data_IF_310328366841
#
_entry.id   IF_310328366841
#
_cell.length_a   1.000
_cell.length_b   1.000
_cell.length_c   1.000
_cell.angle_alpha   90.00
_cell.angle_beta   90.00
_cell.angle_gamma   90.00
#
_symmetry.space_group_name_H-M   'P 1'
#
loop_
_entity.id
_entity.type
_entity.pdbx_description
1 polymer ?
#
# COMPACT_ATOMS: atom_id res chain seq x y z
N UNK A 1 -5.67 -4.08 -15.89
CA UNK A 1 -6.14 -2.63 -15.55
C UNK A 1 -5.08 -2.07 -14.15
N UNK A 2 -5.31 -0.48 -14.28
CA UNK A 2 -4.19 -0.16 -13.68
C UNK A 2 -5.08 0.99 -12.48
N UNK A 3 -4.66 1.22 -11.34
CA UNK A 3 -5.29 2.46 -10.14
C UNK A 3 -5.86 3.53 -10.86
N UNK A 4 -6.73 3.83 -10.23
CA UNK A 4 -7.61 5.08 -10.37
C UNK A 4 -7.11 6.21 -9.94
N UNK A 5 -7.33 7.28 -10.88
CA UNK A 5 -6.89 8.71 -9.50
C UNK A 5 -7.44 8.65 -8.24
N UNK A 6 -8.78 8.55 -8.42
CA UNK A 6 -9.36 8.08 -6.98
C UNK A 6 -8.74 7.46 -5.82
N UNK A 7 -8.32 6.31 -6.21
CA UNK A 7 -7.61 5.56 -5.46
C UNK A 7 -6.09 5.78 -5.31
N UNK A 8 -5.48 6.31 -6.09
CA UNK A 8 -4.44 6.70 -5.93
C UNK A 8 -4.45 8.15 -5.05
N UNK A 9 -5.24 9.11 -5.09
CA UNK A 9 -5.55 10.13 -3.90
C UNK A 9 -5.92 9.64 -2.69
N UNK A 10 -6.72 8.20 -2.49
CA UNK A 10 -6.80 7.70 -1.12
C UNK A 10 -5.56 7.50 -0.68
N UNK A 11 -4.88 6.67 -2.07
CA UNK A 11 -2.98 6.13 -1.14
C UNK A 11 -2.84 6.80 -0.46
N UNK A 12 -2.71 8.22 -1.04
CA UNK A 12 -1.59 9.09 -0.76
C UNK A 12 -2.52 10.01 0.37
N UNK A 13 -3.32 10.13 0.88
CA UNK A 13 -3.68 10.21 2.61
C UNK A 13 -3.63 9.58 3.45
N UNK A 14 -3.20 8.36 3.15
CA UNK A 14 -2.49 7.20 4.33
C UNK A 14 -0.76 7.42 4.43
N UNK A 15 -0.12 7.82 3.34
CA UNK A 15 0.89 7.81 2.86
C UNK A 15 1.55 9.26 3.33
N UNK A 16 2.57 9.50 3.89
CA UNK A 16 2.66 10.60 4.16
C UNK A 16 4.14 10.82 3.56
N UNK A 17 3.75 12.38 2.77
CA UNK A 17 4.61 12.47 1.79
C UNK A 17 5.76 13.56 2.34
N UNK A 18 7.44 12.75 2.66
CA UNK A 18 8.52 13.38 2.78
C UNK A 18 9.10 13.66 1.33
N UNK A 19 9.57 15.10 0.90
CA UNK A 19 10.48 15.34 0.46
C UNK A 19 11.81 14.92 0.45
N UNK A 20 11.74 14.77 1.89
CA UNK A 20 13.83 14.72 2.11
C UNK A 20 13.96 13.32 2.57
N UNK A 21 15.08 12.62 2.34
CA UNK A 21 14.89 11.15 3.10
C UNK A 21 15.31 11.10 4.12
N UNK A 22 14.45 10.15 4.98
CA UNK A 22 14.15 9.96 6.19
C UNK A 22 14.47 7.98 6.74
N UNK A 23 14.41 8.15 7.78
CA UNK A 23 14.42 6.56 8.10
C UNK A 23 13.47 6.26 8.68
N UNK A 24 12.84 5.09 8.19
CA UNK A 24 11.51 4.42 8.63
C UNK A 24 11.59 3.32 9.88
N UNK A 25 12.83 3.38 10.17
CA UNK A 25 13.21 2.80 11.51
C UNK A 25 12.80 3.63 12.54
N UNK A 26 12.76 5.14 12.24
CA UNK A 26 13.05 6.52 13.13
C UNK A 26 11.45 6.72 13.18
N UNK A 27 11.39 6.87 12.09
CA UNK A 27 9.65 7.56 11.38
C UNK A 27 9.85 8.82 10.54
N UNK A 28 8.95 8.99 10.31
CA UNK A 28 8.61 10.68 9.68
C UNK A 28 8.95 12.23 10.48
N UNK A 29 9.00 12.04 11.75
CA UNK A 29 9.27 12.76 12.85
C UNK A 29 10.79 13.00 12.91
N UNK A 30 11.46 12.26 12.56
CA UNK A 30 12.85 12.61 12.43
C UNK A 30 13.37 13.52 11.34
N UNK A 31 14.67 13.99 11.63
CA UNK A 31 15.23 14.97 11.14
C UNK A 31 15.54 13.97 9.47
N UNK A 32 15.78 14.88 8.47
CA UNK A 32 16.69 14.33 7.31
C UNK A 32 17.61 13.57 7.82
N UNK A 33 17.35 12.66 7.17
CA UNK A 33 19.20 11.24 7.46
C UNK A 33 20.02 12.11 6.10
N UNK A 34 21.64 12.22 6.84
CA UNK A 34 22.30 12.72 5.88
C UNK A 34 23.51 11.60 5.50
N UNK A 35 23.04 10.70 5.51
CA UNK A 35 23.55 9.60 5.30
C UNK A 35 22.79 8.11 5.09
N UNK A 36 23.04 7.49 3.80
CA UNK A 36 21.92 6.24 3.63
C UNK A 36 22.12 5.42 4.78
N UNK A 37 21.04 4.87 5.05
CA UNK A 37 20.72 3.41 5.65
C UNK A 37 19.69 2.85 5.11
N UNK A 38 19.83 1.36 5.46
CA UNK A 38 18.91 -0.01 4.55
C UNK A 38 16.78 0.54 4.82
N UNK A 39 17.23 1.18 5.76
CA UNK A 39 15.82 2.09 5.93
C UNK A 39 15.60 3.48 5.62
N UNK A 40 16.53 4.02 4.64
CA UNK A 40 16.34 5.17 3.79
C UNK A 40 15.14 5.04 3.11
N UNK A 41 14.25 6.45 3.10
CA UNK A 41 13.09 6.36 2.59
C UNK A 41 12.57 7.77 2.31
N UNK A 42 11.96 8.16 1.51
CA UNK A 42 11.86 9.31 0.62
C UNK A 42 10.37 9.19 0.32
N UNK A 43 9.75 10.50 -0.56
CA UNK A 43 8.48 10.65 -1.42
C UNK A 43 7.16 10.06 -0.87
N UNK A 44 6.40 9.01 -0.86
CA UNK A 44 5.11 8.11 -0.55
C UNK A 44 5.50 6.98 0.27
N UNK A 45 6.81 6.69 0.65
CA UNK A 45 7.49 5.75 1.68
C UNK A 45 8.41 4.71 0.54
N UNK A 46 9.17 5.44 -0.65
CA UNK A 46 9.75 4.89 -1.70
C UNK A 46 11.09 4.45 -1.08
N UNK A 47 11.72 3.25 -0.70
CA UNK A 47 12.72 2.65 0.02
C UNK A 47 13.49 3.07 -1.03
N UNK A 48 14.99 3.66 -0.64
CA UNK A 48 16.26 4.44 -1.25
C UNK A 48 16.89 3.49 -1.09
N UNK A 49 17.51 2.64 -2.17
CA UNK A 49 18.78 1.41 -2.48
C UNK A 49 19.97 2.53 -2.16
N UNK A 50 21.33 1.26 -1.84
CA UNK A 50 22.20 2.16 -1.38
C UNK A 50 22.89 2.93 -3.06
N UNK A 51 22.79 2.30 -4.17
CA UNK A 51 22.72 2.61 -5.51
C UNK A 51 21.74 3.75 -6.12
N UNK A 52 21.32 4.49 -5.44
CA UNK A 52 20.10 5.58 -5.74
C UNK A 52 20.49 6.65 -4.60
N UNK A 53 21.12 6.43 -3.35
CA UNK A 53 21.29 7.71 -2.30
C UNK A 53 21.73 8.86 -3.10
N UNK A 54 22.91 8.86 -4.17
CA UNK A 54 23.08 10.30 -4.59
C UNK A 54 22.16 10.75 -5.81
N UNK A 55 21.22 10.40 -5.63
CA UNK A 55 20.25 10.86 -6.79
C UNK A 55 19.08 11.80 -5.84
N UNK A 56 18.93 10.97 -4.54
CA UNK A 56 17.87 11.50 -3.58
C UNK A 56 18.24 11.98 -2.56
N UNK A 57 19.54 12.08 -1.71
CA UNK A 57 20.33 12.81 -0.59
C UNK A 57 19.96 14.11 -0.62
N UNK A 58 19.75 14.93 -1.58
CA UNK A 58 19.22 16.20 -1.54
C UNK A 58 17.64 16.46 -1.46
N UNK A 59 16.78 15.20 -1.33
CA UNK A 59 15.72 15.76 -1.44
C UNK A 59 14.84 15.83 -3.15
N UNK A 60 13.80 15.47 -2.96
CA UNK A 60 12.38 15.30 -4.54
C UNK A 60 11.98 16.52 -4.68
N UNK A 61 11.20 16.90 -5.52
CA UNK A 61 10.14 17.67 -5.58
C UNK A 61 8.71 16.90 -5.31
N UNK A 62 7.68 17.63 -5.33
CA UNK A 62 6.38 16.82 -4.93
C UNK A 62 5.89 15.84 -6.36
N UNK A 63 6.43 16.56 -7.90
CA UNK A 63 6.27 15.85 -8.91
C UNK A 63 7.05 14.41 -9.10
N UNK A 64 8.36 14.75 -8.58
CA UNK A 64 9.22 13.57 -8.65
C UNK A 64 8.60 12.40 -7.32
N UNK A 65 8.12 12.72 -6.71
CA UNK A 65 7.48 11.87 -5.45
C UNK A 65 6.46 11.63 -6.07
N UNK A 66 5.25 11.86 -6.55
CA UNK A 66 4.25 11.50 -7.53
C UNK A 66 4.80 10.09 -8.75
N UNK A 67 5.80 10.54 -9.40
CA UNK A 67 6.42 9.41 -10.46
C UNK A 67 6.71 8.67 -9.49
N UNK A 68 7.66 8.38 -8.86
CA UNK A 68 7.90 7.31 -8.03
C UNK A 68 7.13 6.27 -7.01
N UNK A 69 5.73 7.53 -6.83
CA UNK A 69 4.78 6.71 -6.42
C UNK A 69 4.35 5.46 -7.63
N UNK A 70 3.85 6.28 -8.66
CA UNK A 70 3.35 5.67 -10.07
C UNK A 70 4.49 4.54 -10.40
N UNK A 71 5.76 4.64 -10.38
CA UNK A 71 6.67 3.42 -10.58
C UNK A 71 6.69 2.50 -9.65
N UNK A 72 6.59 2.93 -8.18
CA UNK A 72 6.38 1.78 -7.05
C UNK A 72 5.07 0.79 -6.97
N UNK A 73 4.27 1.70 -7.67
CA UNK A 73 3.10 0.66 -8.15
C UNK A 73 2.45 -0.57 -9.36
N UNK A 74 3.29 -0.21 -9.81
CA UNK A 74 4.03 -1.27 -11.16
C UNK A 74 3.82 -2.71 -10.94
N UNK A 75 4.62 -2.86 -10.05
CA UNK A 75 4.69 -4.54 -9.59
C UNK A 75 3.50 -4.80 -8.51
N UNK A 76 3.03 -4.03 -7.68
CA UNK A 76 1.04 -4.37 -7.40
C UNK A 76 0.37 -4.42 -8.43
N UNK A 77 0.13 -3.18 -9.09
CA UNK A 77 -0.67 -3.61 -10.64
C UNK A 77 -0.25 -5.34 -11.22
N UNK A 78 0.87 -5.17 -11.52
CA UNK A 78 0.97 -6.38 -12.15
C UNK A 78 0.51 -7.62 -11.25
N UNK A 79 1.29 -7.27 -9.76
CA UNK A 79 0.14 -8.91 -8.82
C UNK A 79 -1.08 -9.06 -9.14
N UNK A 80 -1.85 -8.04 -9.14
CA UNK A 80 -3.37 -7.62 -8.97
C UNK A 80 -3.84 -8.39 -10.24
N UNK A 81 -3.20 -8.07 -11.60
CA UNK A 81 -4.23 -8.37 -12.85
C UNK A 81 -3.11 -9.62 -13.14
N UNK A 82 -1.82 -10.44 -12.43
CA UNK A 82 -1.50 -11.62 -12.78
C UNK A 82 -2.59 -12.57 -11.81
N UNK A 83 -2.75 -12.39 -10.61
CA UNK A 83 -3.20 -13.35 -9.26
C UNK A 83 -4.45 -13.21 -9.53
N UNK A 84 -5.25 -12.48 -9.61
CA UNK A 84 -6.52 -12.73 -9.75
C UNK A 84 -7.42 -12.92 -10.63
N UNK A 85 -7.46 -14.28 -11.21
CA UNK A 85 -8.34 -14.83 -12.35
C UNK A 85 -9.62 -14.93 -12.65
N UNK A 86 -10.67 -15.30 -11.72
CA UNK A 86 -11.27 -15.71 -11.59
C UNK A 86 -12.64 -14.54 -11.31
N UNK A 87 -12.38 -13.41 -10.86
CA UNK A 87 -13.26 -12.39 -10.71
C UNK A 87 -12.89 -11.21 -11.74
N UNK A 88 -14.21 -10.89 -12.45
CA UNK A 88 -14.06 -9.54 -13.13
C UNK A 88 -14.22 -8.43 -12.15
N UNK A 89 -13.17 -7.70 -12.14
CA UNK A 89 -13.12 -6.45 -10.96
C UNK A 89 -13.24 -5.23 -11.36
N UNK A 90 -14.28 -4.77 -10.84
CA UNK A 90 -14.53 -2.93 -11.01
C UNK A 90 -13.44 -2.99 -10.83
N UNK A 91 -13.48 -0.93 -10.95
CA UNK A 91 -12.32 -0.32 -10.59
C UNK A 91 -12.06 -0.10 -9.27
N UNK A 92 -13.05 0.15 -8.16
CA UNK A 92 -13.26 0.18 -7.38
C UNK A 92 -12.65 -0.95 -6.49
N UNK A 93 -13.07 -1.85 -6.93
CA UNK A 93 -12.72 -3.79 -6.35
C UNK A 93 -10.87 -3.75 -7.03
N UNK A 94 -10.73 -3.16 -7.64
CA UNK A 94 -9.26 -3.03 -8.25
C UNK A 94 -8.32 -2.20 -7.45
N UNK A 95 -9.00 -0.68 -7.19
CA UNK A 95 -8.37 0.00 -6.38
C UNK A 95 -7.72 -0.49 -5.35
N UNK A 96 -8.58 -1.02 -4.66
CA UNK A 96 -8.84 -1.35 -3.23
C UNK A 96 -7.74 -2.62 -2.79
N UNK A 97 -7.87 -3.66 -3.86
CA UNK A 97 -6.79 -4.83 -3.79
C UNK A 97 -5.44 -4.00 -4.25
N UNK A 98 -5.39 -3.04 -5.48
CA UNK A 98 -4.33 -2.76 -5.06
C UNK A 98 -3.00 -1.66 -3.51
N UNK A 99 -4.30 -1.30 -3.65
CA UNK A 99 -3.94 -0.42 -2.01
C UNK A 99 -3.65 -1.76 -0.74
N UNK A 100 -4.35 -2.17 -1.26
CA UNK A 100 -4.14 -3.59 0.26
C UNK A 100 -2.51 -4.31 -0.05
N UNK A 101 -2.62 -4.32 -1.61
CA UNK A 101 -1.64 -5.14 -1.70
C UNK A 101 -0.15 -4.06 -1.54
N UNK A 102 0.07 -3.15 -1.62
CA UNK A 102 0.44 -1.85 -1.28
C UNK A 102 0.42 -1.70 0.34
N UNK A 103 0.11 -2.02 0.97
CA UNK A 103 0.63 -2.17 2.73
C UNK A 103 0.55 -3.00 2.72
N UNK A 104 0.34 -4.52 2.69
CA UNK A 104 0.69 -5.72 3.52
C UNK A 104 1.93 -6.48 2.56
N UNK A 105 2.03 -5.95 1.02
CA UNK A 105 3.26 -6.34 0.40
C UNK A 105 2.73 -7.56 -0.38
N UNK A 106 3.50 -7.68 -1.38
CA UNK A 106 2.80 -8.65 -2.23
C UNK A 106 3.26 -10.15 -2.05
N UNK A 107 4.43 -10.80 -1.35
CA UNK A 107 4.16 -11.63 -0.83
C UNK A 107 3.47 -12.31 0.34
N UNK A 108 2.94 -11.57 0.99
CA UNK A 108 1.94 -11.76 1.57
C UNK A 108 0.72 -11.88 1.17
N UNK A 109 -0.07 -10.99 0.26
CA UNK A 109 -0.71 -11.22 -0.37
C UNK A 109 -1.14 -12.67 -1.37
N UNK A 110 -0.04 -12.96 -1.99
CA UNK A 110 -0.52 -14.42 -2.89
C UNK A 110 -0.30 -14.81 -1.73
N UNK A 111 -0.21 -15.32 -0.33
CA UNK A 111 -0.26 -16.28 0.32
C UNK A 111 -1.62 -15.93 1.29
N UNK A 112 -2.81 -15.25 0.96
CA UNK A 112 -4.01 -14.43 1.66
C UNK A 112 -4.65 -15.28 1.35
N UNK A 113 -5.87 -15.18 2.48
CA UNK A 113 -7.42 -15.48 2.40
C UNK A 113 -7.94 -14.90 1.48
N UNK A 114 -7.53 -13.64 1.14
CA UNK A 114 -7.60 -12.48 0.29
C UNK A 114 -7.88 -13.17 -0.95
N UNK A 115 -6.63 -13.24 -1.61
CA UNK A 115 -6.55 -14.07 -2.69
C UNK A 115 -7.41 -15.15 -2.67
N UNK A 116 -7.71 -16.00 -1.90
CA UNK A 116 -7.79 -17.40 -2.03
C UNK A 116 -9.38 -17.05 -2.29
N UNK A 117 -9.77 -16.66 -2.02
CA UNK A 117 -11.58 -16.05 -1.64
C UNK A 117 -11.83 -15.55 -2.68
N UNK A 118 -10.87 -14.65 -3.57
CA UNK A 118 -11.49 -13.95 -4.83
C UNK A 118 -11.47 -15.18 -5.94
N UNK A 119 -10.53 -15.93 -5.86
CA UNK A 119 -10.51 -17.32 -7.03
C UNK A 119 -11.08 -17.98 -6.44
N UNK A 120 -12.29 -18.51 -6.10
CA UNK A 120 -13.07 -19.01 -5.51
C UNK A 120 -12.36 -19.96 -4.74
N UNK A 121 -11.41 -20.11 -4.29
CA UNK A 121 -10.71 -21.87 -3.23
C UNK A 121 -11.55 -20.96 -1.59
N UNK A 122 -11.00 -22.13 -0.99
CA UNK A 122 -11.46 -21.61 0.65
C UNK A 122 -10.46 -21.26 1.11
N UNK A 123 -11.07 -20.07 2.14
CA UNK A 123 -10.22 -19.45 3.07
C UNK A 123 -9.92 -19.78 3.96
N UNK A 124 -9.24 -19.08 5.53
CA UNK A 124 -8.87 -19.67 6.69
C UNK A 124 -10.08 -18.60 7.25
N UNK A 125 -11.06 -17.82 6.93
CA UNK A 125 -11.86 -17.22 7.57
C UNK A 125 -13.34 -17.31 6.77
N UNK A 126 -14.82 -16.88 7.31
CA UNK A 126 -16.34 -17.23 7.00
C UNK A 126 -16.46 -16.35 5.40
N UNK A 127 -15.72 -14.93 5.65
CA UNK A 127 -16.48 -14.08 4.37
C UNK A 127 -14.86 -13.27 4.25
N UNK A 128 -14.30 -13.01 2.86
CA UNK A 128 -14.05 -11.87 2.03
C UNK A 128 -13.39 -10.89 2.99
N UNK A 129 -14.66 -10.06 3.66
CA UNK A 129 -14.27 -8.79 4.66
C UNK A 129 -13.56 -9.16 5.75
N UNK A 130 -13.90 -10.39 6.43
CA UNK A 130 -13.22 -10.88 7.36
C UNK A 130 -11.41 -11.12 7.33
N UNK A 131 -11.30 -11.94 6.02
CA UNK A 131 -10.22 -12.55 5.90
C UNK A 131 -9.21 -11.11 5.62
N UNK A 132 -10.00 -9.91 4.97
CA UNK A 132 -9.18 -8.44 4.96
C UNK A 132 -8.77 -7.67 6.02
N UNK A 133 -10.05 -7.53 6.94
CA UNK A 133 -10.06 -7.38 8.18
C UNK A 133 -8.90 -8.00 9.26
N UNK A 134 -8.72 -8.80 9.01
CA UNK A 134 -7.44 -10.05 9.90
C UNK A 134 -6.14 -9.21 9.70
N UNK A 135 -5.83 -8.17 8.47
CA UNK A 135 -4.28 -7.58 8.16
C UNK A 135 -4.52 -6.04 8.75
N UNK A 136 -4.56 -6.79 10.36
CA UNK A 136 -4.80 -5.51 11.77
C UNK A 136 -3.92 -5.21 12.54
N UNK A 137 -2.22 -6.17 12.54
CA UNK A 137 -1.45 -6.27 13.15
C UNK A 137 -0.61 -5.60 12.70
N UNK A 138 0.42 -4.71 13.43
CA UNK A 138 1.74 -4.12 13.82
C UNK A 138 2.45 -5.01 14.60
N UNK A 139 3.64 -5.60 14.25
CA UNK A 139 4.24 -6.58 15.19
C UNK A 139 3.68 -7.43 16.09
N UNK A 140 2.64 -8.06 15.43
CA UNK A 140 1.94 -8.86 16.65
C UNK A 140 1.25 -8.48 17.55
N UNK A 141 0.72 -7.07 17.21
CA UNK A 141 -0.41 -6.33 18.22
C UNK A 141 -1.26 -5.49 17.20
N UNK A 142 -2.78 -5.76 17.63
CA UNK A 142 -3.86 -4.96 16.96
C UNK A 142 -3.18 -3.38 17.02
N UNK A 143 -3.23 -2.53 15.80
CA UNK A 143 -2.96 -1.68 15.85
C UNK A 143 -4.44 -1.03 15.32
N UNK A 144 -5.28 0.32 15.76
CA UNK A 144 -6.50 0.78 15.91
C UNK A 144 -5.93 1.76 13.98
N UNK A 145 -5.22 2.15 13.73
CA UNK A 145 -4.76 2.59 12.51
C UNK A 145 -4.81 1.93 11.28
N UNK A 146 -4.60 0.34 11.50
CA UNK A 146 -5.09 -0.62 10.70
C UNK A 146 -6.06 -0.92 10.64
N UNK A 147 -6.71 -1.36 11.70
CA UNK A 147 -8.36 -1.55 11.46
C UNK A 147 -8.85 -0.49 10.95
N UNK A 148 -8.71 0.71 10.77
CA UNK A 148 -9.21 1.82 10.53
C UNK A 148 -9.03 2.17 8.63
N UNK A 149 -7.73 1.69 8.76
CA UNK A 149 -7.46 1.37 7.19
C UNK A 149 -7.75 0.41 6.00
N UNK A 150 -8.39 -0.87 7.11
CA UNK A 150 -9.18 -2.24 6.61
C UNK A 150 -10.69 -1.65 6.35
N UNK A 151 -11.03 -1.13 7.25
CA UNK A 151 -12.31 -0.57 7.18
C UNK A 151 -12.66 0.23 5.94
N UNK A 152 -11.56 1.10 6.12
CA UNK A 152 -11.81 2.00 4.34
C UNK A 152 -11.25 1.54 3.38
N UNK A 153 -10.61 0.72 2.90
CA UNK A 153 -10.38 -0.18 2.08
C UNK A 153 -11.44 -0.99 1.68
N UNK A 154 -12.32 -1.24 2.73
CA UNK A 154 -13.51 -2.68 2.37
C UNK A 154 -14.56 -1.64 1.76
N UNK A 155 -14.77 -0.56 2.23
CA UNK A 155 -15.45 0.56 1.95
C UNK A 155 -15.02 0.76 0.59
N UNK A 156 -14.13 1.03 0.12
CA UNK A 156 -13.65 1.26 -1.30
C UNK A 156 -13.98 0.05 -2.26
N UNK A 157 -13.80 -1.30 -1.84
CA UNK A 157 -14.13 -2.80 -2.24
C UNK A 157 -15.56 -2.77 -2.42
N UNK A 158 -16.30 -2.41 -1.58
CA UNK A 158 -17.71 -2.85 -1.47
C UNK A 158 -18.22 -2.29 -1.36
N UNK A 159 -18.27 -0.74 -1.68
CA UNK A 159 -19.02 0.22 -1.95
C UNK A 159 -19.05 1.58 -2.52
N UNK A 160 -17.41 1.40 -3.12
CA UNK A 160 -17.16 2.41 -4.09
C UNK A 160 -17.07 3.75 -3.21
N UNK A 161 -16.57 3.50 -1.76
CA UNK A 161 -16.77 5.25 -1.10
C UNK A 161 -15.45 5.19 -0.71
N UNK A 162 -14.36 6.01 -1.17
CA UNK A 162 -13.14 6.56 -0.99
C UNK A 162 -13.07 7.56 0.10
N UNK A 163 -13.08 6.88 1.77
CA UNK A 163 -13.08 8.13 2.55
C UNK A 163 -12.35 7.67 3.43
N UNK A 164 -11.39 7.84 4.23
CA UNK A 164 -10.61 7.42 5.49
C UNK A 164 -11.38 7.58 6.65
N UNK A 165 -11.21 6.30 7.13
CA UNK A 165 -11.58 6.17 9.05
C UNK A 165 -10.52 6.48 9.73
N UNK A 166 -11.35 7.70 10.61
CA UNK A 166 -9.82 8.04 11.59
C UNK A 166 -10.33 7.51 12.88
#
# INVERSE_FOLDING_TARGET
MKISQKGLDFLKDYETLSLQPYSDKIGLKSAPIKSWSEAATIGYGHLILGTEWSKYKTGITKQQAEDLLHSDLVDFEACINKEVKKQQLSQNEYDALVILCFNIGITQFKQSSVLKMLNGLKGNYPTLELAWKAFNKDNGKVSNGLINRRASEWNIYSKNVYKRIN
#
